data_IF_480630427360
#
_entry.id   IF_480630427360
#
_cell.length_a   1.000
_cell.length_b   1.000
_cell.length_c   1.000
_cell.angle_alpha   90.00
_cell.angle_beta   90.00
_cell.angle_gamma   90.00
#
_symmetry.space_group_name_H-M   'P 1'
#
loop_
_entity.id
_entity.type
_entity.pdbx_description
1 polymer ?
#
# COMPACT_ATOMS: atom_id res chain seq x y z
N UNK A 1 25.90 25.75 13.63
CA UNK A 1 24.53 25.21 13.17
C UNK A 1 24.79 23.63 12.67
N UNK A 2 23.06 22.82 13.04
CA UNK A 2 23.40 21.86 12.59
C UNK A 2 22.34 21.33 10.86
N UNK A 3 22.26 20.31 10.82
CA UNK A 3 21.95 20.42 8.92
C UNK A 3 21.00 18.92 9.46
N UNK A 4 19.62 19.33 9.61
CA UNK A 4 18.67 18.07 9.43
C UNK A 4 18.08 18.03 7.74
N UNK A 5 18.04 16.99 7.19
CA UNK A 5 17.53 16.48 6.11
C UNK A 5 17.29 15.58 5.45
N UNK A 6 16.28 15.04 4.93
CA UNK A 6 15.76 14.03 4.42
C UNK A 6 15.33 14.01 3.02
N UNK A 7 15.43 13.08 1.90
CA UNK A 7 15.63 13.04 0.12
C UNK A 7 15.00 11.52 0.12
N UNK A 8 14.10 11.46 -0.04
CA UNK A 8 13.55 10.42 -0.69
C UNK A 8 13.12 10.07 -1.99
N UNK A 9 12.98 8.88 -2.90
CA UNK A 9 12.15 8.45 -3.85
C UNK A 9 11.33 7.01 -3.38
N UNK A 10 10.16 7.28 -3.42
CA UNK A 10 9.34 5.73 -3.24
C UNK A 10 8.57 5.98 -3.63
N UNK A 11 7.60 5.15 -3.17
CA UNK A 11 6.57 4.33 -3.69
C UNK A 11 5.18 4.35 -2.57
N UNK A 12 4.26 4.92 -2.58
CA UNK A 12 3.20 5.30 -1.85
C UNK A 12 2.60 3.77 -1.66
N UNK A 13 2.55 3.53 -0.23
CA UNK A 13 2.12 2.16 0.41
C UNK A 13 0.89 1.96 0.60
N UNK A 14 0.01 3.20 0.69
CA UNK A 14 -1.41 3.37 1.24
C UNK A 14 -1.84 4.99 0.77
N UNK A 15 -3.03 5.26 0.02
CA UNK A 15 -3.74 6.03 -0.29
C UNK A 15 -3.59 7.49 1.43
N UNK A 16 -3.35 8.94 0.99
CA UNK A 16 -3.00 9.74 1.96
C UNK A 16 -4.08 9.98 2.37
N UNK A 17 -3.87 9.57 3.95
CA UNK A 17 -5.13 10.41 5.12
C UNK A 17 -4.89 11.76 5.20
N UNK A 18 -6.02 12.58 4.50
CA UNK A 18 -6.22 14.13 4.64
C UNK A 18 -7.12 14.38 5.84
N UNK A 19 -6.45 15.03 6.80
CA UNK A 19 -6.80 15.52 8.13
C UNK A 19 -7.14 16.56 8.06
N UNK A 20 -7.71 17.45 9.35
CA UNK A 20 -7.91 19.17 9.62
C UNK A 20 -7.56 18.48 10.99
N UNK A 21 -7.31 19.94 11.41
CA UNK A 21 -6.42 20.53 12.57
C UNK A 21 -7.67 21.25 13.36
N UNK A 22 -8.03 21.09 14.56
CA UNK A 22 -8.87 21.93 15.14
C UNK A 22 -8.57 23.76 14.61
N UNK A 23 -7.35 24.14 14.36
CA UNK A 23 -7.25 25.33 14.08
C UNK A 23 -7.46 25.27 12.45
N UNK A 24 -7.98 24.80 11.79
CA UNK A 24 -8.26 24.29 10.27
C UNK A 24 -7.02 24.60 9.53
N UNK A 25 -6.34 24.06 10.28
CA UNK A 25 -4.70 23.53 9.41
C UNK A 25 -5.15 22.26 8.53
N UNK A 26 -4.78 22.14 7.49
CA UNK A 26 -4.62 20.49 6.76
C UNK A 26 -3.40 19.99 7.38
N UNK A 27 -3.66 19.02 7.00
CA UNK A 27 -2.40 17.35 7.28
C UNK A 27 -2.34 16.24 6.54
N UNK A 28 -1.74 15.85 6.00
CA UNK A 28 -1.95 14.37 5.20
C UNK A 28 -0.77 13.79 5.85
N UNK A 29 -1.20 12.35 6.08
CA UNK A 29 -0.18 11.40 6.84
C UNK A 29 -0.06 10.17 5.64
N UNK A 30 1.02 9.70 5.16
CA UNK A 30 0.93 8.38 4.42
C UNK A 30 2.14 7.76 4.58
N UNK A 31 2.79 6.75 3.99
CA UNK A 31 3.85 5.94 3.87
C UNK A 31 4.46 5.66 2.64
N UNK A 32 5.83 5.86 2.81
CA UNK A 32 6.72 5.53 1.06
C UNK A 32 7.45 4.03 1.79
N UNK A 33 7.86 3.27 0.59
CA UNK A 33 8.68 2.58 0.75
C UNK A 33 9.81 2.60 -0.56
N UNK A 34 11.53 2.09 0.39
CA UNK A 34 12.26 2.27 -0.62
C UNK A 34 12.80 1.06 -0.99
N UNK A 35 13.21 0.50 -1.50
CA UNK A 35 14.03 -0.61 -1.83
C UNK A 35 15.22 -0.50 -2.36
N UNK A 36 15.84 -1.05 -1.65
CA UNK A 36 17.99 -1.99 -1.88
C UNK A 36 17.64 -2.97 -2.33
N UNK A 37 18.47 -3.62 -3.60
CA UNK A 37 18.48 -4.87 -3.67
C UNK A 37 20.08 -4.56 -3.83
N UNK A 38 20.76 -6.04 -3.24
CA UNK A 38 21.84 -6.12 -2.45
C UNK A 38 22.20 -7.95 -2.84
N UNK A 39 23.34 -8.28 -2.89
CA UNK A 39 24.02 -9.57 -3.02
C UNK A 39 24.13 -10.29 -1.83
N UNK A 40 23.79 -11.07 -0.85
CA UNK A 40 24.50 -11.11 0.14
C UNK A 40 25.76 -12.33 -0.27
N UNK A 41 26.27 -13.07 1.17
CA UNK A 41 27.52 -13.59 0.90
C UNK A 41 27.76 -14.98 0.40
N UNK A 42 26.38 -15.28 0.17
CA UNK A 42 26.28 -16.63 -0.80
C UNK A 42 25.89 -16.50 -2.02
N UNK A 43 25.99 -15.26 -2.50
CA UNK A 43 25.63 -14.38 -3.58
C UNK A 43 24.50 -14.50 -4.17
N UNK A 44 23.42 -14.53 -3.36
CA UNK A 44 21.78 -14.06 -3.69
C UNK A 44 21.21 -13.14 -3.51
N UNK A 45 20.54 -12.51 -4.71
CA UNK A 45 20.09 -11.44 -4.03
C UNK A 45 18.83 -11.23 -3.60
N UNK A 46 19.24 -10.31 -2.66
CA UNK A 46 18.22 -10.53 -1.54
C UNK A 46 17.66 -8.79 -2.08
N UNK A 47 16.66 -8.62 -1.71
CA UNK A 47 15.83 -6.97 -1.23
C UNK A 47 15.45 -6.81 0.34
N UNK A 48 15.62 -5.13 0.46
CA UNK A 48 15.09 -4.85 1.92
C UNK A 48 14.39 -3.87 1.52
N UNK A 49 13.40 -3.94 2.12
CA UNK A 49 12.19 -2.70 1.86
C UNK A 49 12.27 -1.94 2.98
N UNK A 50 12.20 -0.16 2.80
CA UNK A 50 12.26 0.34 3.96
C UNK A 50 11.01 1.13 4.10
N UNK A 51 9.99 1.63 5.49
CA UNK A 51 9.12 2.02 4.90
C UNK A 51 9.12 3.45 5.95
N UNK A 52 8.85 4.73 5.26
CA UNK A 52 9.12 5.61 5.96
C UNK A 52 7.56 6.54 6.31
N UNK A 53 6.96 7.07 7.35
CA UNK A 53 6.22 7.81 7.98
C UNK A 53 6.46 9.24 7.35
N UNK A 54 5.34 9.86 6.13
CA UNK A 54 5.72 11.32 5.99
C UNK A 54 4.48 11.68 6.51
N UNK A 55 4.85 13.02 6.91
CA UNK A 55 3.79 13.87 7.58
C UNK A 55 4.11 15.36 7.02
N UNK A 56 2.88 15.69 6.14
CA UNK A 56 2.94 16.92 5.46
C UNK A 56 1.77 17.83 5.41
N UNK A 57 2.36 19.04 5.39
CA UNK A 57 0.68 20.27 6.16
C UNK A 57 0.28 21.41 5.18
N UNK A 58 -0.76 22.20 5.64
CA UNK A 58 -1.12 23.20 4.30
C UNK A 58 -1.30 22.55 3.33
N UNK A 59 -1.36 23.37 2.08
CA UNK A 59 -1.13 24.04 0.63
C UNK A 59 -0.86 22.22 0.28
N UNK A 60 0.33 21.56 0.78
CA UNK A 60 1.02 20.44 0.24
C UNK A 60 0.26 19.20 0.88
N UNK A 61 -0.50 19.49 2.27
CA UNK A 61 -1.12 18.00 2.65
C UNK A 61 -2.44 17.74 1.57
N UNK A 62 -3.17 19.32 1.24
CA UNK A 62 -3.98 19.47 0.15
C UNK A 62 -4.15 18.75 -1.20
N UNK A 63 -2.41 18.65 -1.81
CA UNK A 63 -2.20 18.39 -2.93
C UNK A 63 -2.13 16.84 -2.36
N UNK A 64 -1.43 16.64 -1.67
CA UNK A 64 -1.26 14.90 -1.38
C UNK A 64 -2.53 13.77 -1.33
N UNK A 65 -3.37 15.20 -0.69
CA UNK A 65 -4.92 14.28 -0.27
C UNK A 65 -5.75 14.27 -1.69
N UNK A 66 -5.62 14.86 -2.74
CA UNK A 66 -6.21 14.95 -3.88
C UNK A 66 -5.79 14.48 -5.00
N UNK A 67 -4.22 14.04 -5.17
CA UNK A 67 -3.51 13.79 -6.71
C UNK A 67 -2.64 12.26 -5.92
N UNK A 68 -2.45 12.23 -4.57
CA UNK A 68 -1.60 10.82 -4.39
C UNK A 68 -2.07 10.00 -4.32
N UNK A 69 -2.62 8.40 -5.00
CA UNK A 69 -2.63 7.49 -4.51
C UNK A 69 -1.85 5.89 -4.09
N UNK A 70 -2.12 4.95 -3.68
CA UNK A 70 -1.23 4.20 -3.12
C UNK A 70 -0.60 3.51 -4.91
N UNK A 71 0.56 3.34 -4.58
CA UNK A 71 1.32 2.53 -5.44
C UNK A 71 2.06 4.31 -6.40
N UNK A 72 1.57 5.68 -6.44
CA UNK A 72 2.38 6.60 -7.08
C UNK A 72 3.69 6.80 -5.83
N UNK A 73 4.76 7.43 -7.63
CA UNK A 73 5.79 7.58 -6.95
C UNK A 73 6.07 8.72 -6.96
N UNK A 74 7.13 9.37 -6.09
CA UNK A 74 6.55 10.56 -4.95
C UNK A 74 8.53 10.81 -4.76
N UNK A 75 8.88 11.65 -5.77
CA UNK A 75 10.14 12.48 -4.32
C UNK A 75 9.55 13.48 -3.16
N UNK A 76 10.40 13.33 -1.89
CA UNK A 76 9.87 13.95 -0.79
C UNK A 76 11.52 14.57 -0.21
N UNK A 77 11.40 15.75 0.24
CA UNK A 77 12.23 16.51 0.80
C UNK A 77 11.43 16.99 2.48
N UNK A 78 12.64 16.78 3.18
CA UNK A 78 11.82 17.15 4.24
C UNK A 78 13.03 17.03 5.52
N UNK A 79 12.65 16.76 6.86
CA UNK A 79 13.67 16.40 8.08
C UNK A 79 13.15 15.43 9.42
N UNK A 80 13.97 15.16 9.45
CA UNK A 80 13.29 13.80 10.77
C UNK A 80 12.81 14.86 12.02
N UNK A 81 11.97 14.10 12.21
CA UNK A 81 10.70 14.66 14.01
C UNK A 81 10.64 13.56 14.47
N UNK A 82 10.96 13.62 15.73
CA UNK A 82 10.91 12.37 16.99
C UNK A 82 9.88 12.85 17.56
N UNK A 83 8.86 12.59 17.96
CA UNK A 83 7.47 12.62 19.05
C UNK A 83 7.47 11.88 19.49
N UNK A 84 7.50 12.37 21.16
CA UNK A 84 6.62 11.40 21.98
C UNK A 84 5.46 11.33 22.61
N UNK A 85 4.81 10.15 22.86
CA UNK A 85 3.53 10.18 23.33
C UNK A 85 3.74 8.63 23.65
N UNK A 86 2.40 9.22 24.96
CA UNK A 86 2.12 8.13 25.55
C UNK A 86 1.10 7.09 25.42
N UNK A 87 1.39 5.51 25.48
CA UNK A 87 0.39 4.99 25.13
C UNK A 87 -1.26 4.29 26.05
N UNK A 88 -1.60 3.53 25.95
CA UNK A 88 -2.90 3.10 26.69
C UNK A 88 -2.48 3.21 28.09
N UNK A 89 -1.30 2.58 28.35
CA UNK A 89 -0.96 2.10 29.60
C UNK A 89 -0.23 3.19 30.41
N UNK A 90 0.11 3.75 29.85
CA UNK A 90 0.70 5.33 30.40
C UNK A 90 2.17 5.00 29.95
N UNK A 91 2.65 4.18 29.12
CA UNK A 91 4.31 3.89 28.70
C UNK A 91 4.66 5.01 27.89
N UNK A 92 5.58 5.56 27.99
CA UNK A 92 6.54 6.76 27.17
C UNK A 92 6.93 6.18 25.77
N UNK A 93 6.44 6.54 24.33
CA UNK A 93 6.25 6.04 23.41
C UNK A 93 6.83 6.69 22.51
N UNK A 94 7.84 6.61 21.09
CA UNK A 94 8.21 7.44 20.39
C UNK A 94 8.06 7.23 18.91
N UNK A 95 7.88 8.29 18.16
CA UNK A 95 7.86 7.77 16.91
C UNK A 95 8.45 8.69 16.27
N UNK A 96 9.31 8.20 15.51
CA UNK A 96 10.01 9.31 14.38
C UNK A 96 9.14 9.48 12.57
N UNK A 97 9.04 10.47 12.59
CA UNK A 97 8.04 10.58 11.14
C UNK A 97 8.92 11.74 10.44
N UNK A 98 8.72 11.63 8.79
CA UNK A 98 9.45 12.85 8.08
C UNK A 98 8.60 14.10 7.89
N UNK A 99 8.94 14.99 8.27
CA UNK A 99 7.80 16.34 8.12
C UNK A 99 8.41 17.12 6.98
N UNK A 100 7.73 16.70 5.85
CA UNK A 100 7.89 17.25 4.20
C UNK A 100 7.65 18.53 3.76
N UNK A 101 8.92 19.52 3.66
CA UNK A 101 8.58 20.66 3.17
C UNK A 101 8.53 20.54 1.53
N UNK A 102 8.75 19.75 0.73
CA UNK A 102 8.85 19.75 -0.77
C UNK A 102 8.28 18.18 -1.17
N UNK A 103 7.11 18.01 -1.86
CA UNK A 103 6.90 16.97 -2.73
C UNK A 103 6.55 17.01 -4.00
N UNK A 104 7.09 16.28 -4.84
CA UNK A 104 7.29 16.49 -6.81
C UNK A 104 6.67 14.64 -6.58
N UNK A 105 5.12 15.14 -7.96
CA UNK A 105 5.08 13.68 -7.87
C UNK A 105 5.75 13.03 -9.27
N UNK A 106 6.39 11.87 -9.26
CA UNK A 106 6.87 10.75 -10.14
C UNK A 106 6.05 10.19 -11.11
N UNK A 107 6.67 10.30 -12.09
CA UNK A 107 4.78 9.11 -13.43
C UNK A 107 4.51 10.06 -14.31
N UNK A 108 3.93 9.46 -15.55
CA UNK A 108 3.58 10.17 -16.32
C UNK A 108 2.04 10.09 -16.22
N UNK A 109 1.59 11.10 -16.71
CA UNK A 109 0.10 11.88 -16.16
C UNK A 109 -0.91 10.60 -17.07
N UNK A 110 -0.24 9.90 -17.93
CA UNK A 110 -1.15 8.83 -18.20
C UNK A 110 -1.77 7.40 -17.47
N UNK A 111 -1.43 7.95 -15.97
CA UNK A 111 -1.20 6.69 -14.99
C UNK A 111 -2.95 6.76 -14.45
N UNK A 112 -3.27 8.04 -14.56
CA UNK A 112 -4.35 8.38 -14.07
C UNK A 112 -5.85 7.92 -14.71
N UNK A 113 -5.64 7.61 -15.98
CA UNK A 113 -6.97 6.78 -16.31
C UNK A 113 -6.64 4.97 -16.17
N UNK A 114 -7.06 4.86 -14.83
CA UNK A 114 -7.77 3.39 -14.46
C UNK A 114 -9.37 3.24 -14.19
N UNK A 115 -9.95 4.00 -15.24
CA UNK A 115 -11.30 3.69 -15.10
C UNK A 115 -11.41 2.94 -15.94
N UNK A 116 -11.30 1.48 -16.85
CA UNK A 116 -12.71 0.88 -17.48
C UNK A 116 -12.16 1.06 -18.57
N UNK A 117 -11.06 0.31 -19.31
CA UNK A 117 -10.72 0.06 -20.75
C UNK A 117 -10.61 -1.24 -20.94
N UNK A 118 -11.23 -1.99 -21.35
CA UNK A 118 -11.49 -3.72 -22.32
C UNK A 118 -10.13 -3.10 -23.18
N UNK A 119 -8.93 -4.24 -22.76
CA UNK A 119 -8.03 -4.41 -23.87
C UNK A 119 -8.69 -5.49 -24.95
N UNK A 120 -9.36 -5.14 -25.73
CA UNK A 120 -9.70 -5.71 -27.43
C UNK A 120 -8.08 -5.46 -27.97
N UNK A 121 -7.47 -6.48 -27.62
CA UNK A 121 -5.85 -6.86 -28.71
C UNK A 121 -6.72 -7.22 -30.21
N UNK A 122 -6.27 -6.04 -31.23
CA UNK A 122 -6.78 -6.53 -32.38
C UNK A 122 -5.68 -5.39 -33.15
N UNK A 123 -4.81 -5.73 -33.63
CA UNK A 123 -4.42 -6.04 -35.42
C UNK A 123 -3.18 -4.45 -35.73
N UNK A 124 -1.90 -4.54 -35.83
CA UNK A 124 -1.44 -3.82 -36.22
C UNK A 124 0.28 -3.42 -36.73
N UNK A 125 0.37 -4.96 -37.32
CA UNK A 125 1.65 -4.84 -37.86
C UNK A 125 1.34 -4.39 -39.52
N UNK A 126 2.27 -3.26 -39.44
CA UNK A 126 2.81 -2.67 -40.79
C UNK A 126 3.90 -3.26 -41.38
N UNK A 127 3.98 -4.57 -42.20
CA UNK A 127 5.16 -5.18 -42.62
C UNK A 127 4.50 -5.57 -44.30
N UNK A 128 5.26 -4.56 -45.34
CA UNK A 128 4.31 -5.22 -46.52
C UNK A 128 6.26 -6.02 -47.17
N UNK A 129 5.41 -7.08 -47.95
CA UNK A 129 5.81 -7.77 -48.78
C UNK A 129 4.85 -8.35 -50.00
N UNK A 130 5.19 -7.93 -51.15
CA UNK A 130 4.53 -8.74 -52.32
C UNK A 130 4.59 -10.29 -52.59
N UNK A 131 3.88 -11.01 -52.43
CA UNK A 131 3.96 -11.88 -52.67
C UNK A 131 2.16 -12.10 -53.95
N UNK A 132 2.41 -12.65 -55.26
CA UNK A 132 1.89 -12.63 -56.24
C UNK A 132 1.19 -14.32 -56.16
N UNK A 133 -0.69 -14.03 -56.23
CA UNK A 133 -1.03 -15.38 -56.17
C UNK A 133 -1.93 -15.37 -57.50
N UNK A 134 -1.60 -16.51 -57.74
CA UNK A 134 -2.84 -17.33 -59.40
C UNK A 134 -3.80 -17.74 -58.37
N UNK A 135 -4.64 -17.56 -59.21
CA UNK A 135 -6.74 -18.08 -58.31
C UNK A 135 -6.40 -18.95 -58.66
N UNK A 136 -6.70 -20.22 -57.72
CA UNK A 136 -7.56 -21.33 -57.67
C UNK A 136 -9.27 -21.38 -57.24
N UNK A 137 -9.80 -22.42 -57.92
CA UNK A 137 -11.64 -22.41 -57.94
C UNK A 137 -11.99 -22.85 -56.94
N UNK A 138 -13.17 -22.54 -56.43
CA UNK A 138 -14.02 -22.65 -55.20
C UNK A 138 -14.83 -24.52 -55.10
N UNK A 139 -14.40 -25.53 -54.27
CA UNK A 139 -15.16 -26.86 -54.22
C UNK A 139 -16.00 -26.41 -53.27
N UNK A 140 -17.06 -26.90 -53.49
CA UNK A 140 -18.05 -27.07 -52.83
C UNK A 140 -18.45 -28.51 -52.00
N UNK A 141 -19.05 -28.34 -51.04
CA UNK A 141 -19.83 -29.20 -50.21
C UNK A 141 -19.31 -30.64 -49.38
N UNK A 142 -19.80 -30.85 -48.23
CA UNK A 142 -20.60 -31.10 -47.65
C UNK A 142 -21.46 -31.05 -46.14
N UNK A 143 -22.33 -31.42 -46.11
CA UNK A 143 -23.38 -31.55 -45.12
C UNK A 143 -22.60 -32.81 -44.01
N UNK A 144 -22.58 -32.38 -42.46
CA UNK A 144 -23.21 -33.51 -41.28
C UNK A 144 -23.90 -32.81 -40.11
N UNK A 145 -25.41 -32.11 -40.47
CA UNK A 145 -26.06 -33.24 -39.31
C UNK A 145 -25.68 -32.90 -37.50
N UNK A 146 -26.99 -32.13 -37.06
CA UNK A 146 -27.17 -32.09 -35.75
C UNK A 146 -27.83 -33.70 -35.20
N UNK A 147 -27.20 -33.52 -33.85
CA UNK A 147 -28.27 -34.34 -33.03
C UNK A 147 -28.92 -33.39 -31.71
N UNK A 148 -29.79 -33.65 -31.12
CA UNK A 148 -30.19 -32.90 -29.91
C UNK A 148 -30.27 -33.81 -28.69
N UNK A 149 -30.06 -33.32 -27.62
CA UNK A 149 -30.19 -33.82 -26.35
C UNK A 149 -29.70 -32.61 -25.16
N UNK A 150 -30.34 -32.34 -23.76
CA UNK A 150 -31.07 -32.68 -23.18
C UNK A 150 -31.74 -31.40 -22.31
N UNK A 151 -32.55 -30.70 -22.42
CA UNK A 151 -32.76 -29.41 -20.93
C UNK A 151 -33.46 -30.21 -19.67
N UNK A 152 -32.86 -29.94 -18.73
CA UNK A 152 -32.86 -30.15 -16.89
C UNK A 152 -33.92 -29.16 -17.16
N UNK A 153 -35.32 -29.28 -16.18
CA UNK A 153 -35.41 -28.62 -15.27
C UNK A 153 -35.52 -28.57 -14.14
N UNK A 154 -35.47 -27.40 -13.36
CA UNK A 154 -35.23 -27.37 -11.93
C UNK A 154 -36.55 -26.33 -11.31
N UNK A 155 -37.21 -27.22 -10.29
CA UNK A 155 -38.93 -26.67 -9.93
C UNK A 155 -38.46 -25.21 -9.10
N UNK A 156 -39.67 -24.16 -8.85
CA UNK A 156 -39.62 -23.55 -8.10
C UNK A 156 -40.11 -23.82 -6.34
N UNK A 157 -39.34 -23.30 -5.56
CA UNK A 157 -40.42 -24.18 -4.47
C UNK A 157 -40.37 -22.11 -3.38
N UNK A 158 -41.72 -22.46 -3.34
CA UNK A 158 -41.62 -21.24 -2.53
C UNK A 158 -41.87 -21.62 -0.86
N UNK A 159 -41.71 -20.56 -0.14
CA UNK A 159 -41.64 -20.86 1.00
C UNK A 159 -40.93 -19.54 2.49
N UNK A 160 -41.94 -18.62 2.41
CA UNK A 160 -41.94 -17.40 3.25
C UNK A 160 -41.67 -17.67 4.89
N UNK A 161 -41.20 -16.93 5.34
CA UNK A 161 -40.43 -16.77 6.82
C UNK A 161 -40.01 -15.62 7.29
N UNK A 162 -40.74 -15.54 8.74
CA UNK A 162 -40.50 -13.96 9.49
C UNK A 162 -39.52 -13.50 9.66
N UNK A 163 -39.29 -12.37 9.94
CA UNK A 163 -38.77 -11.78 10.77
C UNK A 163 -38.45 -12.06 12.41
N UNK A 164 -37.50 -12.36 13.24
CA UNK A 164 -36.93 -12.38 14.63
C UNK A 164 -35.41 -11.68 14.90
N UNK A 165 -35.13 -10.15 15.61
CA UNK A 165 -34.92 -10.16 16.72
C UNK A 165 -33.83 -10.83 17.46
N UNK A 166 -32.59 -10.66 17.12
CA UNK A 166 -31.83 -11.23 18.29
C UNK A 166 -30.42 -9.94 18.92
N UNK A 167 -30.92 -9.52 20.30
CA UNK A 167 -30.43 -9.06 21.36
C UNK A 167 -28.76 -8.33 21.36
N UNK A 168 -29.13 -7.04 21.95
CA UNK A 168 -27.70 -6.71 22.37
C UNK A 168 -27.25 -7.39 23.63
N UNK A 169 -26.11 -8.37 23.99
CA UNK A 169 -25.37 -8.44 25.28
C UNK A 169 -24.63 -7.54 25.32
N UNK A 170 -24.84 -6.95 26.74
CA UNK A 170 -24.18 -5.95 27.70
C UNK A 170 -22.66 -7.04 27.92
N UNK A 171 -21.60 -5.84 27.71
CA UNK A 171 -20.15 -7.06 28.52
C UNK A 171 -19.74 -6.26 29.50
N UNK A 172 -19.62 -7.51 30.31
CA UNK A 172 -19.55 -7.71 31.90
C UNK A 172 -18.09 -7.00 32.38
N UNK A 173 -18.06 -6.70 33.45
CA UNK A 173 -17.12 -5.69 33.95
C UNK A 173 -15.49 -6.69 34.41
N UNK A 174 -15.07 -6.27 33.97
CA UNK A 174 -13.47 -6.49 33.79
C UNK A 174 -12.86 -6.90 35.44
N UNK A 175 -12.36 -7.47 35.94
CA UNK A 175 -11.36 -7.96 37.34
C UNK A 175 -10.36 -7.07 37.28
N UNK A 176 -10.14 -6.76 38.31
CA UNK A 176 -8.61 -5.68 38.84
C UNK A 176 -7.56 -6.78 38.65
N UNK A 177 -6.69 -6.25 37.41
CA UNK A 177 -5.20 -7.30 37.43
C UNK A 177 -4.35 -7.14 38.12
N UNK A 178 -3.69 -8.24 38.94
CA UNK A 178 -2.59 -7.36 40.18
C UNK A 178 -1.29 -7.45 39.84
N UNK A 179 -1.18 -6.42 39.81
CA UNK A 179 0.34 -6.10 39.45
C UNK A 179 1.31 -6.75 39.86
N UNK A 180 2.30 -7.29 38.56
CA UNK A 180 3.18 -7.92 39.38
C UNK A 180 4.34 -7.02 39.17
N UNK A 181 5.14 -7.12 40.51
CA UNK A 181 6.51 -5.95 40.38
C UNK A 181 7.36 -5.66 39.13
N UNK A 182 8.08 -5.07 38.49
CA UNK A 182 8.70 -4.70 37.34
C UNK A 182 10.10 -5.94 38.08
N UNK A 183 10.53 -6.23 36.75
CA UNK A 183 11.80 -6.92 37.02
C UNK A 183 13.06 -5.50 37.66
N UNK A 184 13.89 -6.06 37.90
CA UNK A 184 14.73 -4.74 39.02
C UNK A 184 16.21 -5.42 37.57
N UNK A 185 16.93 -4.18 37.02
CA UNK A 185 17.78 -4.30 36.04
C UNK A 185 18.81 -3.84 37.02
N UNK A 186 19.78 -5.12 37.35
CA UNK A 186 21.09 -5.08 37.39
C UNK A 186 21.96 -4.78 37.00
N UNK A 187 22.32 -3.49 36.88
CA UNK A 187 23.11 -2.68 36.00
C UNK A 187 24.73 -3.41 36.49
N UNK A 188 25.76 -4.39 35.09
CA UNK A 188 26.67 -4.92 35.41
C UNK A 188 28.05 -3.80 36.05
N UNK A 189 28.33 -4.27 37.04
CA UNK A 189 29.60 -3.73 37.64
C UNK A 189 30.53 -3.08 36.37
N UNK A 190 31.01 -1.81 35.90
CA UNK A 190 31.94 -1.00 35.47
C UNK A 190 32.95 -1.73 35.99
N UNK A 191 33.55 -2.81 34.88
CA UNK A 191 34.96 -3.27 35.02
C UNK A 191 36.46 -2.61 34.54
N UNK A 192 36.95 -1.56 35.09
CA UNK A 192 37.80 -0.82 35.29
C UNK A 192 38.60 -1.60 33.53
N UNK A 193 39.00 -2.47 33.57
CA UNK A 193 39.64 -3.04 33.00
C UNK A 193 39.86 -3.57 31.60
N UNK A 194 38.17 -3.27 30.72
CA UNK A 194 38.00 -3.46 29.60
C UNK A 194 38.12 -2.39 28.94
N UNK A 195 39.52 -1.96 28.50
CA UNK A 195 40.08 -1.07 27.38
C UNK A 195 39.00 -0.88 26.03
N UNK A 196 38.93 0.23 25.92
CA UNK A 196 37.98 0.46 24.90
C UNK A 196 39.19 0.12 23.89
N UNK A 197 39.24 -0.57 22.62
CA UNK A 197 40.04 -0.31 21.46
C UNK A 197 40.16 0.33 20.42
N UNK A 198 40.64 1.80 20.55
CA UNK A 198 41.23 2.94 19.70
C UNK A 198 40.68 2.66 18.11
#
# INVERSE_FOLDING_TARGET
MSVNKVILVGNLGKDPELKYTPAGAAVANFSIATTESYKDREGNRQSKTEWHNIVVWRQLAEICGKYLHKGKQVYIEGKLQTRKWQDRDGNDRYSTEIVADQMQMLGRASDDSQGGGQYDNAGGYGGGQQRQAQPAQPQQAQSAQARPVQAQQTQPAQGGGQNQNQGYAAPQPAQPVQQRPAPVYEEPAFNPDDEIPF
#
